data_IF_692864448373
#
_entry.id   IF_692864448373
#
_cell.length_a   1.000
_cell.length_b   1.000
_cell.length_c   1.000
_cell.angle_alpha   90.00
_cell.angle_beta   90.00
_cell.angle_gamma   90.00
#
_symmetry.space_group_name_H-M   'P 1'
#
loop_
_entity.id
_entity.type
_entity.pdbx_description
1 polymer ?
#
# COMPACT_ATOMS: atom_id res chain seq x y z
N UNK A 1 46.65 -31.75 -6.64
CA UNK A 1 45.50 -31.74 -5.92
C UNK A 1 44.65 -30.38 -4.97
N UNK A 2 45.84 -29.88 -4.21
CA UNK A 2 45.88 -28.42 -3.46
C UNK A 2 45.29 -27.44 -4.62
N UNK A 3 45.75 -27.16 -6.00
CA UNK A 3 45.25 -25.83 -6.75
C UNK A 3 43.39 -25.83 -6.93
N UNK A 4 42.84 -27.19 -6.97
CA UNK A 4 41.37 -27.50 -7.12
C UNK A 4 40.89 -27.13 -6.11
N UNK A 5 41.32 -27.42 -4.70
CA UNK A 5 40.70 -27.23 -3.30
C UNK A 5 40.43 -25.31 -3.13
N UNK A 6 41.33 -24.71 -3.17
CA UNK A 6 41.84 -23.77 -3.14
C UNK A 6 41.34 -22.74 -4.18
N UNK A 7 40.58 -23.48 -5.16
CA UNK A 7 39.98 -22.53 -6.50
C UNK A 7 38.66 -22.62 -5.94
N UNK A 8 38.31 -23.56 -5.60
CA UNK A 8 36.79 -24.05 -5.01
C UNK A 8 36.50 -23.14 -3.54
N UNK A 9 37.54 -22.62 -3.07
CA UNK A 9 37.36 -22.54 -1.82
C UNK A 9 37.07 -20.99 -2.05
N UNK A 10 38.24 -20.26 -2.52
CA UNK A 10 38.02 -19.24 -3.36
C UNK A 10 36.58 -18.76 -3.70
N UNK A 11 36.29 -19.35 -5.25
CA UNK A 11 34.84 -19.38 -5.14
C UNK A 11 33.65 -19.75 -4.59
N UNK A 12 33.92 -20.12 -3.44
CA UNK A 12 32.98 -20.59 -2.82
C UNK A 12 32.53 -19.33 -1.53
N UNK A 13 33.97 -18.46 -1.17
CA UNK A 13 34.11 -17.03 -0.62
C UNK A 13 33.63 -16.50 -1.43
N UNK A 14 33.82 -16.12 -2.77
CA UNK A 14 33.20 -15.18 -3.71
C UNK A 14 31.64 -14.90 -4.04
N UNK A 15 31.07 -16.17 -3.87
CA UNK A 15 29.97 -16.97 -4.05
C UNK A 15 29.02 -16.25 -3.29
N UNK A 16 29.36 -16.84 -1.75
CA UNK A 16 29.01 -16.08 -0.50
C UNK A 16 28.70 -14.77 -0.13
N UNK A 17 30.01 -13.95 -0.84
CA UNK A 17 30.39 -12.47 -0.51
C UNK A 17 29.27 -11.48 -1.83
N UNK A 18 29.24 -12.31 -2.83
CA UNK A 18 28.26 -11.72 -3.49
C UNK A 18 26.57 -12.15 -3.11
N UNK A 19 26.11 -12.83 -2.52
CA UNK A 19 24.85 -13.53 -2.08
C UNK A 19 24.49 -12.20 -0.97
N UNK A 20 25.54 -11.86 0.08
CA UNK A 20 25.25 -11.11 0.62
C UNK A 20 25.03 -9.58 0.36
N UNK A 21 26.12 -9.02 -0.81
CA UNK A 21 26.12 -7.79 -1.37
C UNK A 21 24.78 -7.77 -2.27
N UNK A 22 24.05 -9.21 -2.52
CA UNK A 22 22.82 -8.98 -3.49
C UNK A 22 22.06 -8.81 -2.71
N UNK A 23 21.68 -9.76 -1.42
CA UNK A 23 20.62 -9.16 -0.37
C UNK A 23 20.94 -7.68 0.19
N UNK A 24 21.39 -7.43 0.70
CA UNK A 24 22.04 -5.96 0.81
C UNK A 24 21.09 -4.88 -0.41
N UNK A 25 21.53 -5.13 -1.13
CA UNK A 25 21.11 -4.45 -2.27
C UNK A 25 19.68 -3.96 -2.49
N UNK A 26 19.10 -5.48 -2.53
CA UNK A 26 17.57 -5.99 -2.09
C UNK A 26 16.62 -5.36 -1.11
N UNK A 27 17.38 -5.11 0.11
CA UNK A 27 17.17 -4.50 0.89
C UNK A 27 16.59 -2.89 1.17
N UNK A 28 18.16 -2.25 0.55
CA UNK A 28 17.92 -1.15 0.28
C UNK A 28 17.17 -0.52 -1.07
N UNK A 29 17.23 -1.23 -1.50
CA UNK A 29 16.35 -1.35 -3.12
C UNK A 29 14.57 -0.76 -2.83
N UNK A 30 14.29 -2.17 -1.70
CA UNK A 30 12.87 -2.38 -1.37
C UNK A 30 12.35 -1.41 -0.21
N UNK A 31 13.30 -0.67 0.66
CA UNK A 31 13.06 0.21 1.16
C UNK A 31 13.32 1.82 0.45
N UNK A 32 13.97 1.57 -0.51
CA UNK A 32 13.34 3.12 -1.65
C UNK A 32 12.63 3.30 -2.44
N UNK A 33 11.71 1.89 -2.65
CA UNK A 33 10.43 1.66 -3.40
C UNK A 33 9.76 2.12 -2.11
N UNK A 34 9.58 1.88 -1.09
CA UNK A 34 8.31 2.14 0.26
C UNK A 34 8.40 3.66 0.26
N UNK A 35 10.04 4.06 0.42
CA UNK A 35 9.39 5.37 0.48
C UNK A 35 9.06 6.07 -0.68
N UNK A 36 9.28 5.85 -2.02
CA UNK A 36 8.73 6.34 -3.20
C UNK A 36 7.62 6.03 -3.33
N UNK A 37 6.59 4.73 -2.62
CA UNK A 37 5.41 4.96 -2.70
C UNK A 37 4.84 5.90 -1.36
N UNK A 38 5.40 5.78 -0.38
CA UNK A 38 4.93 6.85 0.48
C UNK A 38 5.46 8.15 0.43
N UNK A 39 6.51 8.19 -0.47
CA UNK A 39 6.18 9.94 -1.17
C UNK A 39 5.05 10.39 -2.49
N UNK A 40 4.31 9.37 -3.12
CA UNK A 40 2.99 9.30 -3.67
C UNK A 40 2.16 9.31 -2.77
N UNK A 41 2.22 9.15 -1.78
CA UNK A 41 0.91 9.35 -1.03
C UNK A 41 0.99 10.35 0.05
N UNK A 42 2.28 11.24 0.09
CA UNK A 42 2.86 11.92 1.04
C UNK A 42 1.69 13.31 0.88
N UNK A 43 1.92 13.91 -0.03
CA UNK A 43 0.66 15.22 -0.85
C UNK A 43 -1.22 14.58 0.22
N UNK A 44 -1.68 13.76 -0.46
CA UNK A 44 -2.83 12.83 0.19
C UNK A 44 -2.76 13.26 1.77
N UNK A 45 -2.06 12.77 2.49
CA UNK A 45 -1.89 12.21 3.77
C UNK A 45 -1.74 13.44 3.85
N UNK A 46 -0.28 14.44 4.04
CA UNK A 46 -0.38 15.48 4.40
C UNK A 46 -2.15 16.70 4.15
N UNK A 47 -2.55 16.78 3.25
CA UNK A 47 -3.90 17.08 2.93
C UNK A 47 -4.84 16.85 4.51
N UNK A 48 -4.93 15.64 3.99
CA UNK A 48 -5.91 14.93 5.25
C UNK A 48 -5.27 15.14 6.51
N UNK A 49 -3.91 15.14 7.17
CA UNK A 49 -3.84 15.69 8.35
C UNK A 49 -4.06 17.01 8.42
N UNK A 50 -3.79 18.12 7.79
CA UNK A 50 -4.30 18.75 7.67
C UNK A 50 -6.02 19.24 7.92
N UNK A 51 -6.69 18.37 7.18
CA UNK A 51 -8.35 18.43 7.18
C UNK A 51 -8.64 17.76 8.74
N UNK A 52 -7.71 16.92 9.51
CA UNK A 52 -8.31 16.95 10.80
C UNK A 52 -8.10 17.64 11.68
N UNK A 53 -6.65 19.00 11.46
CA UNK A 53 -6.31 19.41 12.23
C UNK A 53 -7.16 21.01 11.93
N UNK A 54 -7.43 21.55 11.03
CA UNK A 54 -7.94 23.10 10.86
C UNK A 54 -9.20 22.85 11.32
N UNK A 55 -9.88 21.92 11.51
CA UNK A 55 -11.60 22.05 11.72
C UNK A 55 -11.10 22.00 13.55
N UNK A 56 -10.57 21.64 14.34
CA UNK A 56 -9.71 21.68 15.76
C UNK A 56 -9.20 23.07 16.09
N UNK A 57 -8.48 23.95 15.31
CA UNK A 57 -8.24 25.29 15.33
C UNK A 57 -9.69 26.23 15.87
N UNK A 58 -10.42 26.42 14.58
CA UNK A 58 -11.97 26.66 14.82
C UNK A 58 -12.49 26.31 15.55
N UNK A 59 -12.84 25.49 15.80
CA UNK A 59 -13.33 24.61 17.20
C UNK A 59 -13.18 25.06 18.93
N UNK A 60 -11.75 24.98 18.94
CA UNK A 60 -11.25 25.89 20.04
C UNK A 60 -11.16 27.17 20.11
N UNK A 61 -11.13 27.73 19.44
CA UNK A 61 -11.62 29.33 18.96
C UNK A 61 -12.77 29.58 19.16
N UNK A 62 -13.69 28.71 18.46
CA UNK A 62 -15.06 29.04 19.64
C UNK A 62 -15.59 28.79 20.57
N UNK A 63 -14.91 28.00 21.62
CA UNK A 63 -14.59 27.32 22.80
C UNK A 63 -14.36 28.71 23.94
N UNK A 64 -13.24 28.99 23.35
CA UNK A 64 -12.56 30.04 23.93
C UNK A 64 -13.27 31.24 23.99
N UNK A 65 -14.17 31.53 22.56
CA UNK A 65 -14.88 32.79 22.97
C UNK A 65 -16.33 32.22 23.67
N UNK A 66 -16.70 31.53 23.92
CA UNK A 66 -17.98 30.68 24.88
C UNK A 66 -17.38 30.19 26.18
N UNK A 67 -16.72 30.97 26.99
CA UNK A 67 -16.07 30.02 28.19
C UNK A 67 -17.28 29.55 29.42
N UNK A 68 -18.85 30.14 28.99
CA UNK A 68 -19.85 29.28 29.82
C UNK A 68 -20.42 28.02 29.32
N UNK A 69 -20.23 27.77 27.84
CA UNK A 69 -20.69 26.78 27.32
C UNK A 69 -20.19 25.42 27.43
N UNK A 70 -20.27 24.75 28.22
CA UNK A 70 -19.86 23.64 28.77
C UNK A 70 -20.12 22.53 27.66
N UNK A 71 -21.26 22.72 27.05
CA UNK A 71 -21.33 21.48 25.93
C UNK A 71 -20.29 21.66 24.83
N UNK A 72 -20.52 22.96 24.35
CA UNK A 72 -19.46 23.30 23.35
C UNK A 72 -18.14 22.85 23.35
N UNK A 73 -18.02 23.31 24.63
CA UNK A 73 -16.24 22.67 25.53
C UNK A 73 -16.34 21.52 25.54
N UNK A 74 -17.19 20.38 25.88
CA UNK A 74 -16.93 19.27 25.71
C UNK A 74 -16.93 18.64 23.90
N UNK A 75 -17.96 18.99 23.44
CA UNK A 75 -17.65 18.22 22.03
C UNK A 75 -16.92 18.69 21.19
N UNK A 76 -16.23 19.93 21.58
CA UNK A 76 -14.59 20.62 20.74
C UNK A 76 -13.34 19.40 21.82
N UNK A 77 -13.57 19.07 22.88
CA UNK A 77 -12.58 17.96 23.54
C UNK A 77 -12.56 16.73 22.93
N UNK A 78 -14.22 16.32 22.41
CA UNK A 78 -14.66 14.42 22.22
C UNK A 78 -13.38 14.76 20.96
N UNK A 79 -14.10 15.65 19.50
CA UNK A 79 -13.45 16.07 18.42
C UNK A 79 -12.07 16.04 18.64
N UNK A 80 -11.32 17.12 19.23
CA UNK A 80 -10.01 16.87 19.34
C UNK A 80 -9.08 15.64 20.08
N UNK A 81 -9.48 15.13 20.70
CA UNK A 81 -9.10 13.56 21.02
C UNK A 81 -8.90 12.42 19.97
N UNK A 82 -10.52 12.62 19.24
CA UNK A 82 -10.81 11.89 18.07
C UNK A 82 -9.66 11.88 17.12
N UNK A 83 -9.41 13.59 16.54
CA UNK A 83 -9.00 13.75 15.67
C UNK A 83 -7.29 13.21 15.70
N UNK A 84 -6.47 13.50 17.03
CA UNK A 84 -5.30 13.56 17.48
C UNK A 84 -4.74 11.89 17.58
N UNK A 85 -5.71 10.83 18.12
CA UNK A 85 -5.62 9.58 17.87
C UNK A 85 -5.98 9.36 16.23
N UNK A 86 -6.38 10.28 15.39
CA UNK A 86 -6.16 9.34 14.07
C UNK A 86 -5.00 10.07 13.64
N UNK A 87 -4.58 11.22 13.86
CA UNK A 87 -3.72 11.83 13.05
C UNK A 87 -2.45 10.93 13.52
N UNK A 88 -2.58 10.55 15.13
CA UNK A 88 -1.20 9.86 15.46
C UNK A 88 -1.35 8.01 14.85
N UNK A 89 -2.67 7.64 14.69
CA UNK A 89 -2.45 6.29 13.89
C UNK A 89 -1.71 6.21 12.33
N UNK A 90 -1.96 7.82 11.47
CA UNK A 90 -1.63 7.83 10.43
C UNK A 90 -0.02 7.64 10.06
N UNK A 91 0.47 9.00 11.32
CA UNK A 91 2.27 8.57 11.09
C UNK A 91 3.08 7.19 12.09
N UNK A 92 2.18 6.66 12.63
CA UNK A 92 2.83 5.61 13.29
C UNK A 92 2.71 4.62 11.81
N UNK A 93 1.57 4.41 11.05
CA UNK A 93 1.17 3.83 9.96
C UNK A 93 2.54 4.04 8.81
N UNK A 94 2.79 5.37 8.27
CA UNK A 94 3.56 5.81 7.72
C UNK A 94 5.16 5.78 8.00
N UNK A 95 5.87 5.70 9.93
CA UNK A 95 6.93 5.60 9.92
C UNK A 95 7.35 3.83 9.94
N UNK A 96 6.00 3.01 10.19
CA UNK A 96 6.46 1.73 10.18
C UNK A 96 6.83 1.14 8.56
N UNK A 97 5.78 1.62 7.09
CA UNK A 97 6.12 1.85 6.26
C UNK A 97 7.64 1.87 5.72
N UNK A 98 8.19 3.14 6.32
CA UNK A 98 9.26 3.73 5.80
C UNK A 98 10.47 2.91 6.21
N UNK A 99 10.41 2.94 7.78
CA UNK A 99 11.18 2.31 8.62
C UNK A 99 12.01 0.78 7.80
N UNK A 100 11.47 -0.21 7.13
CA UNK A 100 11.88 -1.03 6.31
C UNK A 100 12.91 -2.35 7.02
N UNK A 101 11.83 -1.96 8.65
CA UNK A 101 12.86 -3.07 9.47
C UNK A 101 12.66 -4.89 8.85
N UNK A 102 13.78 -5.45 9.59
CA UNK A 102 13.41 -7.16 9.50
C UNK A 102 12.23 -7.50 9.83
N UNK A 103 10.64 -7.26 9.31
CA UNK A 103 9.50 -7.88 9.92
C UNK A 103 9.93 -9.31 9.11
N UNK A 104 9.49 -10.15 10.47
CA UNK A 104 9.71 -11.90 10.16
C UNK A 104 7.95 -11.92 9.36
N UNK A 105 7.83 -13.06 8.74
CA UNK A 105 6.90 -13.62 8.01
C UNK A 105 5.85 -13.67 8.96
N UNK A 106 4.71 -13.90 9.00
CA UNK A 106 3.86 -13.98 10.92
C UNK A 106 2.46 -14.22 9.71
N UNK A 107 1.70 -15.24 10.66
CA UNK A 107 0.16 -15.63 10.27
C UNK A 107 -0.63 -14.21 10.56
N UNK A 108 -1.15 -13.30 9.72
CA UNK A 108 -1.59 -12.16 9.77
C UNK A 108 -3.13 -12.18 8.84
N UNK A 109 -4.30 -10.99 9.70
CA UNK A 109 -5.46 -11.24 9.31
C UNK A 109 -5.29 -10.08 8.13
N UNK A 110 -6.10 -10.42 6.82
CA UNK A 110 -6.40 -10.24 5.78
C UNK A 110 -6.95 -8.75 5.99
N UNK A 111 -8.13 -9.00 6.97
CA UNK A 111 -8.98 -7.92 7.19
C UNK A 111 -8.06 -6.51 8.31
N UNK A 112 -7.63 -7.13 8.94
CA UNK A 112 -6.58 -6.11 9.82
C UNK A 112 -5.89 -5.53 8.25
N UNK A 113 -4.74 -6.14 7.72
CA UNK A 113 -4.03 -5.12 6.98
C UNK A 113 -5.15 -4.65 6.11
N UNK A 114 -6.08 -4.81 5.51
CA UNK A 114 -6.80 -3.93 4.95
C UNK A 114 -7.12 -2.54 5.74
N UNK A 115 -8.23 -2.61 6.67
CA UNK A 115 -8.73 -1.74 7.43
C UNK A 115 -7.10 -0.74 7.82
N UNK A 116 -6.32 -1.16 8.22
CA UNK A 116 -4.54 -0.61 8.52
C UNK A 116 -4.47 0.60 7.30
N UNK A 117 -4.74 0.02 5.76
CA UNK A 117 -4.26 0.41 4.70
C UNK A 117 -5.10 1.56 4.38
N UNK A 118 -6.41 1.12 4.76
CA UNK A 118 -7.43 2.32 4.88
C UNK A 118 -7.89 3.60 5.91
N UNK A 119 -6.79 3.34 6.83
CA UNK A 119 -6.78 3.84 8.00
C UNK A 119 -5.69 4.94 7.84
N UNK A 120 -4.45 4.75 7.21
CA UNK A 120 -3.34 4.95 7.01
C UNK A 120 -3.79 5.78 5.32
N UNK A 121 -4.63 5.90 4.35
CA UNK A 121 -4.83 6.58 3.38
C UNK A 121 -5.70 7.67 4.25
N UNK A 122 -6.56 7.33 5.30
CA UNK A 122 -7.12 8.32 6.19
C UNK A 122 -7.97 9.49 5.12
N UNK A 123 -8.49 8.66 3.85
CA UNK A 123 -9.37 9.94 2.93
C UNK A 123 -10.65 9.26 2.88
N UNK A 124 -11.90 10.26 2.95
CA UNK A 124 -13.03 10.07 2.68
C UNK A 124 -12.65 9.94 1.42
N UNK A 125 -13.21 8.63 0.49
CA UNK A 125 -13.03 8.38 -0.88
C UNK A 125 -14.56 9.04 -1.69
N UNK A 126 -15.76 9.46 -0.63
CA UNK A 126 -17.03 10.08 -0.87
C UNK A 126 -16.90 11.32 -1.66
N UNK A 127 -15.80 12.05 -0.88
CA UNK A 127 -15.61 13.07 -1.68
C UNK A 127 -15.05 13.26 -3.11
N UNK A 128 -14.35 12.23 -3.86
CA UNK A 128 -13.88 11.88 -4.95
C UNK A 128 -14.67 10.92 -5.96
N UNK A 129 -16.41 11.00 -5.53
CA UNK A 129 -17.25 10.27 -5.63
C UNK A 129 -17.08 9.06 -5.92
N UNK A 130 -15.84 8.12 -5.13
CA UNK A 130 -15.78 7.00 -4.98
C UNK A 130 -16.98 6.48 -3.78
N UNK A 131 -17.36 4.90 -4.25
CA UNK A 131 -17.94 4.40 -2.95
C UNK A 131 -16.84 2.86 -2.84
N UNK A 132 -16.70 3.23 -1.59
CA UNK A 132 -15.52 1.70 -1.14
C UNK A 132 -16.46 1.10 -0.81
N UNK A 133 -16.04 -0.30 -1.31
CA UNK A 133 -17.03 -1.75 -1.03
C UNK A 133 -15.94 -2.90 -0.36
N UNK A 134 -16.40 -3.43 0.90
CA UNK A 134 -15.17 -4.53 1.62
C UNK A 134 -16.20 -5.74 1.58
N UNK A 135 -15.42 -6.79 0.85
CA UNK A 135 -15.77 -8.42 1.31
C UNK A 135 -14.92 -9.03 1.64
N UNK A 136 -14.59 -9.40 2.88
CA UNK A 136 -13.04 -10.18 3.60
C UNK A 136 -14.03 -10.81 4.61
N UNK A 137 -14.07 -12.04 4.64
CA UNK A 137 -14.41 -13.25 5.48
C UNK A 137 -13.18 -12.61 6.96
N UNK A 138 -14.11 -12.66 8.13
CA UNK A 138 -13.48 -12.82 9.22
C UNK A 138 -12.85 -14.17 9.47
N UNK A 139 -11.51 -13.78 10.59
CA UNK A 139 -10.75 -15.17 10.69
C UNK A 139 -9.78 -15.71 9.03
N UNK A 140 -10.09 -14.74 8.00
CA UNK A 140 -8.99 -15.28 7.06
C UNK A 140 -7.53 -14.59 7.48
N UNK A 141 -6.65 -15.52 7.28
CA UNK A 141 -5.30 -15.38 7.34
C UNK A 141 -4.78 -15.78 6.91
N UNK A 142 -3.18 -15.21 6.38
CA UNK A 142 -2.01 -15.38 5.21
C UNK A 142 -0.84 -15.21 6.68
N UNK A 143 -0.01 -16.65 5.85
CA UNK A 143 1.40 -16.43 6.34
C UNK A 143 2.16 -14.97 5.59
N UNK A 144 2.63 -13.70 6.01
CA UNK A 144 3.33 -12.92 5.35
C UNK A 144 3.80 -12.09 5.76
N UNK A 145 4.71 -10.91 5.41
CA UNK A 145 5.64 -9.64 6.55
C UNK A 145 4.32 -8.53 6.24
N UNK A 146 3.27 -8.33 7.09
CA UNK A 146 2.19 -7.46 6.80
C UNK A 146 2.62 -6.33 6.11
N UNK A 147 3.54 -5.48 7.07
CA UNK A 147 3.81 -4.24 6.32
C UNK A 147 3.83 -4.28 4.50
N UNK A 148 4.82 -5.12 4.30
CA UNK A 148 4.85 -5.23 3.14
C UNK A 148 3.70 -5.57 1.66
N UNK A 149 3.06 -6.30 2.39
CA UNK A 149 1.07 -6.73 2.09
C UNK A 149 0.63 -5.41 1.93
N UNK A 150 0.79 -4.49 3.10
CA UNK A 150 -0.28 -3.39 3.22
C UNK A 150 0.44 -2.42 2.16
N UNK A 151 2.03 -2.50 2.06
CA UNK A 151 1.98 -1.18 0.73
C UNK A 151 2.08 -2.18 -0.75
N UNK A 152 1.82 -3.58 -0.99
CA UNK A 152 0.70 -3.25 -2.03
C UNK A 152 -0.44 -3.29 -2.12
N UNK A 153 -1.29 -3.64 -0.93
CA UNK A 153 -2.55 -2.80 -1.13
C UNK A 153 -2.83 -1.22 -1.31
N UNK A 154 -2.19 -0.55 -0.58
CA UNK A 154 -1.80 0.99 -0.61
C UNK A 154 -1.67 0.78 -1.61
N UNK A 155 -0.94 0.67 -2.39
CA UNK A 155 -0.89 0.86 -4.34
C UNK A 155 -1.46 0.74 -4.99
N UNK A 156 -2.40 -0.23 -5.09
CA UNK A 156 -3.33 -0.86 -6.14
C UNK A 156 -4.20 0.12 -5.34
N UNK A 157 -4.92 0.62 -4.90
CA UNK A 157 -5.93 1.31 -3.72
C UNK A 157 -5.90 2.58 -4.62
N UNK A 158 -4.36 2.97 -4.79
CA UNK A 158 -4.00 4.28 -4.97
C UNK A 158 -4.62 4.50 -6.20
N UNK A 159 -3.60 3.05 -7.24
CA UNK A 159 -3.80 3.07 -8.59
C UNK A 159 -5.40 3.21 -9.09
N UNK A 160 -6.03 2.14 -8.29
CA UNK A 160 -7.51 2.51 -8.65
C UNK A 160 -8.27 3.46 -8.31
N UNK A 161 -7.87 4.40 -7.26
CA UNK A 161 -8.37 5.61 -7.31
C UNK A 161 -8.08 6.95 -8.70
N UNK A 162 -6.80 6.84 -8.53
CA UNK A 162 -6.64 7.65 -10.17
C UNK A 162 -7.31 6.96 -11.15
N UNK A 163 -7.56 5.69 -11.45
CA UNK A 163 -7.96 5.15 -12.85
C UNK A 163 -9.49 5.87 -12.47
N UNK A 164 -10.15 6.13 -11.70
CA UNK A 164 -11.79 6.40 -11.51
C UNK A 164 -11.44 8.31 -11.39
N UNK A 165 -10.77 8.70 -10.96
CA UNK A 165 -10.60 10.03 -11.42
C UNK A 165 -11.09 11.04 -12.53
N UNK A 166 -11.61 11.73 -12.92
CA UNK A 166 -12.67 12.83 -12.03
C UNK A 166 -13.95 12.13 -11.93
N UNK A 167 -14.11 11.38 -13.29
CA UNK A 167 -15.62 10.25 -12.79
C UNK A 167 -15.91 9.82 -11.12
N UNK A 168 -15.58 9.55 -10.46
CA UNK A 168 -15.57 8.76 -9.48
C UNK A 168 -15.84 7.01 -9.74
N UNK A 169 -16.27 6.32 -9.34
CA UNK A 169 -16.77 4.91 -9.22
C UNK A 169 -17.27 3.98 -8.20
N UNK A 170 -16.64 2.67 -8.42
CA UNK A 170 -16.69 1.74 -7.48
C UNK A 170 -15.17 1.11 -6.57
N UNK A 171 -14.71 1.52 -5.76
CA UNK A 171 -13.40 0.46 -5.58
C UNK A 171 -14.44 -0.26 -4.06
N UNK A 172 -13.47 -1.65 -4.87
CA UNK A 172 -14.20 -2.93 -4.01
C UNK A 172 -13.07 -3.71 -3.75
N UNK A 173 -12.69 -3.81 -2.21
CA UNK A 173 -11.57 -4.87 -1.60
C UNK A 173 -12.03 -6.16 -1.22
N UNK A 174 -11.96 -7.40 -2.23
CA UNK A 174 -12.47 -8.62 -1.27
C UNK A 174 -11.15 -9.53 -1.45
N UNK A 175 -11.43 -10.32 -0.57
CA UNK A 175 -10.61 -11.81 -0.23
C UNK A 175 -11.14 -13.10 0.05
N UNK A 176 -10.58 -14.28 -0.09
CA UNK A 176 -11.13 -15.24 -0.35
C UNK A 176 -10.11 -16.44 0.21
N UNK A 177 -10.30 -17.70 0.61
CA UNK A 177 -9.30 -19.10 0.35
C UNK A 177 -9.84 -19.21 -0.88
N UNK A 178 -8.77 -19.90 -1.26
CA UNK A 178 -8.96 -20.68 -3.04
C UNK A 178 -8.10 -22.22 -2.50
N UNK A 179 -8.16 -22.93 -2.69
CA UNK A 179 -7.80 -24.05 -2.14
C UNK A 179 -6.41 -23.86 -1.11
N UNK A 180 -5.61 -23.86 -1.73
CA UNK A 180 -4.27 -23.59 -0.82
C UNK A 180 -3.78 -22.43 -0.95
N UNK A 181 -4.61 -21.24 -1.10
CA UNK A 181 -3.86 -19.66 -1.26
C UNK A 181 -4.78 -19.13 -0.62
N UNK A 182 -4.79 -17.74 -0.18
CA UNK A 182 -5.53 -16.48 -0.12
C UNK A 182 -5.37 -15.90 -1.60
N UNK A 183 -6.72 -15.74 -1.97
CA UNK A 183 -6.79 -14.86 -3.10
C UNK A 183 -7.32 -13.34 -2.06
N UNK A 184 -6.60 -11.59 -2.55
CA UNK A 184 -7.18 -10.65 -2.41
C UNK A 184 -6.89 -10.06 -3.60
N UNK A 185 -8.87 -9.36 -3.96
CA UNK A 185 -8.77 -8.75 -4.78
C UNK A 185 -8.92 -7.49 -5.41
N UNK A 186 -8.42 -6.58 -5.54
CA UNK A 186 -8.92 -4.91 -5.86
C UNK A 186 -9.33 -4.30 -7.19
N UNK A 187 -10.62 -4.32 -6.98
CA UNK A 187 -11.03 -4.08 -8.16
C UNK A 187 -11.90 -2.29 -8.23
N UNK A 188 -11.81 -1.90 -9.43
CA UNK A 188 -12.31 -0.86 -9.84
C UNK A 188 -13.00 -0.43 -10.80
N UNK A 189 -13.83 0.72 -10.73
CA UNK A 189 -14.61 0.61 -11.99
C UNK A 189 -13.92 1.81 -12.78
N UNK A 190 -12.58 2.45 -13.34
CA UNK A 190 -12.05 3.55 -13.75
C UNK A 190 -11.98 3.35 -15.06
N UNK A 191 -11.07 4.19 -16.00
CA UNK A 191 -10.94 4.30 -16.92
C UNK A 191 -10.33 2.56 -17.52
N UNK A 192 -9.90 2.08 -16.72
CA UNK A 192 -9.28 0.64 -17.12
C UNK A 192 -7.70 0.66 -17.53
N UNK A 193 -7.34 -0.58 -18.86
CA UNK A 193 -5.69 -0.23 -18.85
C UNK A 193 -5.92 -1.22 -20.60
N UNK A 194 -5.69 0.02 -21.52
CA UNK A 194 -5.27 -0.16 -22.76
C UNK A 194 -4.68 -1.68 -23.07
N UNK A 195 -5.18 -2.85 -24.44
CA UNK A 195 -4.21 -3.80 -24.17
C UNK A 195 -2.97 -3.93 -24.46
N UNK A 196 -2.52 -2.90 -25.30
CA UNK A 196 -1.43 -2.36 -25.60
C UNK A 196 -0.25 -2.34 -24.60
N UNK A 197 -0.56 -2.01 -23.43
CA UNK A 197 -0.22 -1.55 -22.03
C UNK A 197 -0.01 -3.06 -21.18
N UNK A 198 -0.75 -3.95 -21.48
CA UNK A 198 -0.78 -5.09 -20.19
C UNK A 198 0.10 -5.90 -20.57
N UNK A 199 1.44 -5.91 -20.69
CA UNK A 199 2.67 -6.38 -20.76
C UNK A 199 3.47 -5.62 -20.46
N UNK A 200 3.20 -4.63 -20.40
CA UNK A 200 4.28 -3.36 -19.92
C UNK A 200 4.05 -2.50 -18.22
N UNK A 201 2.52 -3.05 -17.82
CA UNK A 201 2.27 -2.03 -16.47
C UNK A 201 2.86 -2.77 -15.59
N UNK A 202 3.69 -4.15 -15.54
CA UNK A 202 4.77 -4.59 -14.17
C UNK A 202 6.06 -4.14 -14.61
N UNK A 203 6.32 -3.11 -15.85
CA UNK A 203 7.90 -2.58 -15.93
C UNK A 203 7.97 -1.82 -14.99
N UNK A 204 9.44 -2.15 -14.65
CA UNK A 204 9.85 -0.85 -14.33
C UNK A 204 9.86 0.72 -14.95
N UNK A 205 9.33 2.33 -14.02
CA UNK A 205 9.54 3.24 -14.97
C UNK A 205 7.71 3.18 -16.28
N UNK A 206 7.62 2.47 -16.35
CA UNK A 206 6.29 2.37 -17.46
C UNK A 206 5.06 3.09 -16.52
N UNK A 207 4.67 4.42 -17.22
CA UNK A 207 3.55 5.18 -16.96
C UNK A 207 2.86 5.59 -17.93
N UNK A 208 1.30 5.51 -17.94
CA UNK A 208 0.91 6.21 -18.86
C UNK A 208 0.22 7.49 -18.31
N UNK A 209 0.41 8.15 -17.19
CA UNK A 209 0.32 8.90 -16.76
C UNK A 209 1.28 10.12 -17.32
N UNK A 210 0.04 11.07 -17.42
CA UNK A 210 1.07 12.09 -18.52
C UNK A 210 1.12 13.19 -17.09
N UNK A 211 2.09 14.36 -17.24
CA UNK A 211 1.74 15.92 -16.49
C UNK A 211 0.25 16.32 -16.67
N UNK A 212 -0.22 16.22 -17.61
CA UNK A 212 -1.47 17.02 -17.81
C UNK A 212 -2.89 16.70 -17.10
N UNK A 213 -2.71 15.23 -17.11
CA UNK A 213 -3.31 14.08 -15.74
C UNK A 213 -3.49 14.70 -14.48
N UNK A 214 -3.22 15.40 -13.93
CA UNK A 214 -2.25 15.37 -12.48
C UNK A 214 -3.78 16.18 -12.01
N UNK A 215 -4.46 15.79 -10.97
CA UNK A 215 -4.93 16.11 -10.43
C UNK A 215 -4.51 17.09 -9.00
N UNK A 216 -5.05 18.57 -8.96
CA UNK A 216 -3.76 19.08 -8.29
C UNK A 216 -3.81 18.20 -7.05
N UNK A 217 -2.41 17.71 -6.01
CA UNK A 217 -2.18 17.31 -5.23
C UNK A 217 -2.06 15.26 -5.59
N UNK A 218 -1.83 14.93 -6.65
CA UNK A 218 -1.66 13.74 -7.43
C UNK A 218 -0.18 13.86 -7.34
N UNK A 219 0.47 12.68 -6.34
CA UNK A 219 2.37 12.74 -7.02
C UNK A 219 2.14 11.93 -8.38
N UNK A 220 2.95 12.04 -9.18
CA UNK A 220 3.43 11.77 -10.57
C UNK A 220 4.14 10.24 -10.06
N UNK A 221 3.02 9.41 -10.53
CA UNK A 221 3.63 7.57 -10.36
C UNK A 221 4.43 7.99 -11.11
N UNK A 222 6.26 7.35 -10.37
CA UNK A 222 6.97 7.59 -11.44
C UNK A 222 6.91 6.05 -12.25
N UNK A 223 6.45 5.18 -12.33
CA UNK A 223 5.85 4.07 -13.02
C UNK A 223 6.86 2.66 -12.53
N UNK A 224 7.19 2.75 -10.76
CA UNK A 224 7.73 1.93 -10.25
C UNK A 224 6.58 1.19 -9.37
N UNK A 225 5.29 1.71 -8.70
CA UNK A 225 4.36 1.46 -8.28
C UNK A 225 4.22 0.07 -8.67
N UNK A 226 3.57 -0.69 -9.70
CA UNK A 226 3.37 -2.25 -9.80
C UNK A 226 4.57 -3.13 -9.41
N UNK A 227 5.46 -2.79 -10.72
CA UNK A 227 6.62 -3.76 -10.37
C UNK A 227 7.27 -3.57 -8.84
N UNK A 228 6.83 -2.73 -8.24
CA UNK A 228 7.18 -2.77 -6.69
C UNK A 228 6.16 -4.33 -6.15
N UNK A 229 4.76 -4.12 -6.59
CA UNK A 229 3.74 -4.85 -6.00
C UNK A 229 4.21 -6.29 -6.42
N UNK A 230 4.64 -6.43 -7.31
CA UNK A 230 5.09 -8.14 -8.71
C UNK A 230 6.28 -8.16 -7.46
N UNK A 231 7.18 -7.61 -7.30
CA UNK A 231 8.13 -8.13 -7.08
C UNK A 231 7.95 -8.69 -5.58
N UNK A 232 7.45 -7.94 -4.17
CA UNK A 232 6.87 -8.29 -2.92
C UNK A 232 6.43 -9.82 -2.91
N UNK A 233 4.90 -9.59 -4.15
CA UNK A 233 4.46 -10.96 -4.00
C UNK A 233 4.72 -12.31 -4.80
N UNK A 234 6.24 -12.05 -5.47
CA UNK A 234 7.13 -13.09 -5.82
C UNK A 234 7.72 -13.63 -4.51
N UNK A 235 7.79 -12.45 -4.17
CA UNK A 235 9.38 -12.94 -2.28
C UNK A 235 8.08 -13.66 -1.41
N UNK A 236 6.84 -13.30 -1.53
CA UNK A 236 5.99 -14.51 -0.54
C UNK A 236 5.76 -15.28 -1.37
N UNK A 237 6.33 -16.10 -2.43
CA UNK A 237 6.18 -17.04 -2.97
C UNK A 237 4.58 -16.64 -3.99
N UNK A 238 4.36 -15.56 -4.24
CA UNK A 238 2.54 -16.09 -4.93
C UNK A 238 2.68 -14.76 -6.26
N UNK A 239 1.46 -14.70 -6.94
CA UNK A 239 1.18 -14.30 -8.06
C UNK A 239 0.44 -13.13 -8.21
N UNK A 240 0.95 -11.72 -8.90
CA UNK A 240 -0.49 -10.74 -8.85
C UNK A 240 -0.67 -10.88 -10.19
N UNK A 241 -2.00 -11.08 -10.84
CA UNK A 241 -2.53 -11.18 -12.03
C UNK A 241 -3.48 -9.91 -12.30
N UNK A 242 -4.06 -9.52 -13.34
CA UNK A 242 -4.72 -7.65 -13.81
C UNK A 242 -6.03 -8.53 -14.85
N UNK A 243 -6.56 -8.29 -14.81
CA UNK A 243 -7.55 -8.05 -15.84
C UNK A 243 -8.42 -6.91 -15.66
N UNK A 244 -8.64 -6.66 -17.35
CA UNK A 244 -9.07 -4.92 -17.25
C UNK A 244 -9.29 -5.04 -18.98
N UNK A 245 -10.53 -3.84 -18.50
CA UNK A 245 -11.35 -3.65 -19.96
C UNK A 245 -11.35 -2.22 -20.15
N UNK A 246 -10.80 -1.26 -21.07
CA UNK A 246 -10.78 0.05 -20.97
C UNK A 246 -12.43 0.84 -20.91
N UNK A 247 -12.38 1.63 -20.01
CA UNK A 247 -13.75 2.26 -19.67
C UNK A 247 -14.94 1.61 -19.17
N UNK A 248 -14.11 -0.07 -18.01
CA UNK A 248 -15.23 -0.73 -17.22
C UNK A 248 -14.16 -0.84 -16.46
N UNK A 249 -12.94 -0.32 -16.00
CA UNK A 249 -12.19 -1.06 -14.95
C UNK A 249 -11.05 -1.66 -14.77
N UNK A 250 -10.48 -2.14 -13.68
CA UNK A 250 -9.43 -3.29 -13.68
C UNK A 250 -9.72 -3.86 -12.60
N UNK A 251 -9.39 -5.12 -12.41
CA UNK A 251 -8.95 -6.03 -10.79
C UNK A 251 -7.47 -7.10 -11.04
N UNK A 252 -7.10 -6.25 -10.22
CA UNK A 252 -6.02 -6.53 -9.66
C UNK A 252 -6.27 -7.72 -8.67
N UNK A 253 -5.92 -9.20 -9.11
CA UNK A 253 -5.06 -10.09 -8.13
C UNK A 253 -4.31 -10.71 -7.66
N UNK A 254 -4.06 -10.61 -6.10
CA UNK A 254 -3.10 -11.37 -5.62
C UNK A 254 -3.20 -12.89 -4.85
N UNK A 255 -2.64 -13.64 -5.46
CA UNK A 255 -2.22 -14.57 -4.42
C UNK A 255 -1.22 -14.78 -3.92
N UNK A 256 -1.16 -15.35 -2.29
CA UNK A 256 -0.70 -15.51 -1.77
C UNK A 256 -0.42 -17.42 -1.01
N UNK A 257 0.15 -17.90 -0.82
CA UNK A 257 -0.01 -19.24 -0.48
C UNK A 257 -0.20 -19.02 1.08
N UNK A 258 -0.74 -20.06 1.47
CA UNK A 258 -1.36 -20.19 2.74
C UNK A 258 -0.19 -20.52 3.92
N UNK A 259 0.48 -21.14 3.30
CA UNK A 259 2.03 -21.29 3.84
C UNK A 259 3.16 -20.95 3.44
N UNK A 260 4.08 -19.85 3.47
CA UNK A 260 5.83 -19.95 2.64
C UNK A 260 5.95 -21.25 2.24
N UNK A 261 6.75 -21.35 1.14
CA UNK A 261 7.30 -22.10 0.64
C UNK A 261 8.50 -22.09 1.79
N UNK A 262 8.37 -23.58 1.99
CA UNK A 262 9.67 -23.79 3.16
C UNK A 262 11.05 -23.57 2.21
N UNK A 263 11.75 -22.66 2.57
CA UNK A 263 13.19 -22.93 2.56
C UNK A 263 13.78 -23.95 2.16
N UNK A 264 14.11 -24.56 0.83
CA UNK A 264 14.94 -25.57 1.03
C UNK A 264 16.26 -25.19 1.77
N UNK A 265 17.13 -26.17 2.67
CA UNK A 265 18.18 -26.25 2.84
C UNK A 265 19.72 -26.27 1.66
#
# INVERSE_FOLDING_TARGET
MTSIIEKRLSLHQRLAEQEQENRALKAQNTQLQALATLGSATCMIAHEINNLLTPLTTYAALAVQNPDDTALAKKVLDKTVHNCKRASRIMQSMLAMANGQDHQQESSSVRVMVDEVFTCLCRDFSKDGIRVQRSIPEGLRVDCVPIQIEQVLMNLILNARDAMLPGGGTLKVSAAMTDDHVEIEVSDTGRGILPEHMDRIFQPFFTTKTEKDRPAGSSSGAGVGLAFCQRIVDAHGGRINVASQPGKGSVFTIRLPQKPPQSRP
#
